data_IF_721038922698
#
_entry.id   IF_721038922698
#
_cell.length_a   1.000
_cell.length_b   1.000
_cell.length_c   1.000
_cell.angle_alpha   90.00
_cell.angle_beta   90.00
_cell.angle_gamma   90.00
#
_symmetry.space_group_name_H-M   'P 1'
#
loop_
_entity.id
_entity.type
_entity.pdbx_description
1 polymer ?
#
# COMPACT_ATOMS: atom_id res chain seq x y z
N UNK A 1 -25.24 5.73 -21.38
CA UNK A 1 -24.95 4.33 -20.18
C UNK A 1 -23.78 3.60 -20.64
N UNK A 2 -23.08 3.48 -19.48
CA UNK A 2 -22.32 2.38 -19.98
C UNK A 2 -22.42 1.48 -19.68
N UNK A 3 -22.04 0.71 -21.33
CA UNK A 3 -22.55 -1.01 -21.26
C UNK A 3 -21.81 -1.99 -20.05
N UNK A 4 -22.69 -2.33 -19.09
CA UNK A 4 -22.22 -2.75 -17.93
C UNK A 4 -21.56 -4.04 -18.80
N UNK A 5 -20.72 -4.08 -18.44
CA UNK A 5 -19.70 -5.53 -18.40
C UNK A 5 -20.56 -6.24 -17.85
N UNK A 6 -20.40 -7.69 -18.54
CA UNK A 6 -20.88 -8.85 -18.23
C UNK A 6 -20.62 -9.70 -16.94
N UNK A 7 -19.07 -9.33 -16.79
CA UNK A 7 -18.20 -9.87 -15.73
C UNK A 7 -18.36 -8.88 -14.51
N UNK A 8 -19.11 -7.34 -14.30
CA UNK A 8 -19.25 -7.03 -12.84
C UNK A 8 -20.69 -7.96 -12.56
N UNK A 9 -21.45 -8.24 -13.32
CA UNK A 9 -23.06 -9.30 -13.14
C UNK A 9 -22.65 -10.54 -12.69
N UNK A 10 -21.50 -11.49 -13.38
CA UNK A 10 -21.09 -12.42 -12.86
C UNK A 10 -19.61 -13.04 -12.68
N UNK A 11 -19.35 -12.00 -11.18
CA UNK A 11 -17.75 -12.12 -11.07
C UNK A 11 -17.04 -13.37 -11.01
N UNK A 12 -16.03 -13.19 -10.97
CA UNK A 12 -15.13 -14.80 -11.02
C UNK A 12 -14.83 -15.03 -9.70
N UNK A 13 -15.57 -15.96 -9.10
CA UNK A 13 -15.00 -16.25 -7.94
C UNK A 13 -13.67 -16.83 -7.52
N UNK A 14 -12.99 -15.73 -6.68
CA UNK A 14 -11.25 -16.40 -6.32
C UNK A 14 -11.57 -17.11 -4.60
N UNK A 15 -10.47 -17.94 -4.54
CA UNK A 15 -10.23 -18.58 -2.98
C UNK A 15 -8.90 -17.34 -2.72
N UNK A 16 -9.73 -16.90 -0.88
CA UNK A 16 -8.74 -16.02 -0.68
C UNK A 16 -7.58 -16.23 -0.40
N UNK A 17 -6.79 -17.36 -0.35
CA UNK A 17 -5.39 -17.39 -0.15
C UNK A 17 -5.11 -18.49 -1.65
N UNK A 18 -5.01 -18.12 -2.72
CA UNK A 18 -4.11 -18.90 -3.60
C UNK A 18 -2.90 -17.85 -4.57
N UNK A 19 -2.25 -18.52 -5.46
CA UNK A 19 -1.27 -17.91 -5.59
C UNK A 19 -1.56 -16.50 -6.93
N UNK A 20 -2.65 -16.86 -7.13
CA UNK A 20 -2.88 -16.61 -8.26
C UNK A 20 -3.56 -15.02 -7.62
N UNK A 21 -4.17 -14.96 -6.79
CA UNK A 21 -5.06 -14.03 -6.28
C UNK A 21 -3.86 -12.74 -5.93
N UNK A 22 -2.58 -13.63 -5.47
CA UNK A 22 -1.43 -12.88 -4.91
C UNK A 22 -1.11 -12.33 -5.67
N UNK A 23 -0.61 -12.76 -7.17
CA UNK A 23 -0.54 -12.18 -8.22
C UNK A 23 -1.07 -11.19 -9.02
N UNK A 24 -2.54 -10.97 -8.81
CA UNK A 24 -3.36 -10.72 -9.53
C UNK A 24 -3.51 -9.50 -8.66
N UNK A 25 -3.52 -9.30 -7.44
CA UNK A 25 -3.41 -7.65 -6.25
C UNK A 25 -2.37 -7.51 -6.55
N UNK A 26 -0.79 -7.69 -6.50
CA UNK A 26 0.38 -7.12 -6.65
C UNK A 26 0.08 -6.72 -7.78
N UNK A 27 -0.17 -7.09 -9.22
CA UNK A 27 0.01 -6.29 -10.22
C UNK A 27 -0.78 -5.30 -10.61
N UNK A 28 -2.44 -4.91 -10.21
CA UNK A 28 -3.15 -4.57 -10.18
C UNK A 28 -2.44 -2.92 -8.62
N UNK A 29 -1.98 -3.63 -7.95
CA UNK A 29 -1.67 -2.54 -6.81
C UNK A 29 -0.27 -1.90 -7.64
N UNK A 30 0.59 -2.41 -8.70
CA UNK A 30 1.79 -1.82 -9.26
C UNK A 30 1.11 -0.87 -10.06
N UNK A 31 0.19 -1.28 -11.25
CA UNK A 31 -0.27 -0.88 -12.15
C UNK A 31 -1.13 0.44 -11.35
N UNK A 32 -1.96 0.22 -10.79
CA UNK A 32 -2.54 1.58 -10.07
C UNK A 32 -1.09 2.74 -9.29
N UNK A 33 -0.33 2.18 -9.02
CA UNK A 33 0.37 3.58 -8.48
C UNK A 33 0.25 3.23 -6.86
N UNK A 34 0.49 1.75 -6.31
CA UNK A 34 0.36 1.36 -5.09
C UNK A 34 -0.80 2.25 -4.00
N UNK A 35 -2.28 2.22 -4.26
CA UNK A 35 -3.31 2.44 -4.14
C UNK A 35 -3.34 1.79 -2.68
N UNK A 36 -4.24 2.62 -1.61
CA UNK A 36 -4.46 1.54 -0.38
C UNK A 36 -5.97 1.03 -0.64
N UNK A 37 -5.73 0.21 0.22
CA UNK A 37 -6.92 -1.66 0.46
C UNK A 37 -8.25 -0.97 -0.12
N UNK A 38 -8.47 0.05 -0.11
CA UNK A 38 -10.07 0.12 -0.14
C UNK A 38 -10.39 0.09 -1.93
N UNK A 39 -9.75 1.31 -2.04
CA UNK A 39 -9.47 1.46 -3.86
C UNK A 39 -9.18 0.66 -4.62
N UNK A 40 -7.98 -0.47 -3.95
CA UNK A 40 -7.76 -1.67 -4.94
C UNK A 40 -8.81 -2.66 -4.69
N UNK A 41 -9.73 -2.90 -3.87
CA UNK A 41 -10.87 -4.01 -3.64
C UNK A 41 -11.90 -3.19 -4.35
N UNK A 42 -12.40 -1.92 -4.46
CA UNK A 42 -13.15 -1.07 -5.40
C UNK A 42 -12.68 -1.52 -6.70
N UNK A 43 -11.83 -1.66 -7.48
CA UNK A 43 -11.00 -2.06 -8.64
C UNK A 43 -10.77 -3.59 -9.11
N UNK A 44 -10.80 -4.28 -8.32
CA UNK A 44 -11.00 -5.39 -8.28
C UNK A 44 -12.36 -6.27 -8.37
N UNK A 45 -13.07 -5.42 -7.84
CA UNK A 45 -14.82 -5.89 -7.44
C UNK A 45 -15.43 -6.17 -8.92
N UNK A 46 -14.62 -5.24 -9.95
CA UNK A 46 -15.53 -5.17 -11.36
C UNK A 46 -15.23 -6.59 -12.07
N UNK A 47 -14.60 -7.30 -11.82
CA UNK A 47 -14.09 -8.41 -12.59
C UNK A 47 -14.23 -9.65 -11.71
N UNK A 48 -13.76 -9.52 -10.01
CA UNK A 48 -13.31 -10.74 -9.13
C UNK A 48 -14.48 -10.56 -7.82
N UNK A 49 -14.31 -11.37 -7.60
CA UNK A 49 -14.99 -12.07 -5.87
C UNK A 49 -14.14 -12.41 -5.19
N UNK A 50 -13.50 -11.90 -4.72
CA UNK A 50 -12.00 -12.53 -3.92
C UNK A 50 -12.41 -12.98 -2.10
N UNK A 51 -12.92 -14.11 -1.86
CA UNK A 51 -13.58 -14.49 -0.97
C UNK A 51 -12.50 -14.00 0.42
N UNK A 52 -12.89 -12.88 1.57
CA UNK A 52 -11.76 -12.46 2.53
C UNK A 52 -11.38 -11.40 2.21
N UNK A 53 -11.58 -10.41 0.67
CA UNK A 53 -10.79 -10.25 -0.24
C UNK A 53 -10.06 -9.12 0.68
N UNK A 54 -10.75 -7.75 1.43
CA UNK A 54 -9.83 -7.14 2.72
C UNK A 54 -9.12 -7.42 3.59
N UNK A 55 -8.86 -8.51 4.12
CA UNK A 55 -7.99 -9.18 4.98
C UNK A 55 -6.79 -9.92 3.60
N UNK A 56 -6.76 -10.27 2.47
CA UNK A 56 -6.09 -11.21 1.57
C UNK A 56 -5.46 -9.75 1.37
N UNK A 57 -6.16 -8.90 0.54
CA UNK A 57 -5.40 -7.33 -0.14
C UNK A 57 -4.73 -7.07 1.12
N UNK A 58 -5.12 -6.84 2.09
CA UNK A 58 -3.87 -6.04 3.37
C UNK A 58 -3.07 -6.76 3.21
N UNK A 59 -3.02 -8.72 3.47
CA UNK A 59 -1.64 -8.79 3.42
C UNK A 59 -0.61 -8.77 2.51
N UNK A 60 -1.83 -9.17 1.06
CA UNK A 60 -0.83 -8.84 0.01
C UNK A 60 0.08 -7.52 -0.23
N UNK A 61 -0.68 -6.74 0.11
CA UNK A 61 0.09 -5.00 -0.06
C UNK A 61 1.21 -5.16 1.20
N UNK A 62 1.36 -5.24 2.57
CA UNK A 62 1.84 -5.48 3.35
C UNK A 62 3.27 -6.16 2.82
N UNK A 63 3.10 -6.29 1.96
CA UNK A 63 4.67 -7.36 1.23
C UNK A 63 5.25 -6.70 0.14
N UNK A 64 4.94 -5.63 -0.10
CA UNK A 64 5.21 -3.93 -1.07
C UNK A 64 6.45 -3.50 -0.42
N UNK A 65 7.44 -3.74 -0.78
CA UNK A 65 8.90 -3.31 -0.57
C UNK A 65 8.65 -1.51 -0.26
N UNK A 66 7.71 -1.10 -1.63
CA UNK A 66 7.41 0.43 -1.99
C UNK A 66 6.73 1.01 -0.55
N UNK A 67 5.40 0.39 -0.67
CA UNK A 67 4.73 0.68 0.59
C UNK A 67 5.30 0.42 1.83
N UNK A 68 6.51 -0.19 2.07
CA UNK A 68 6.67 -0.51 3.66
C UNK A 68 7.92 0.34 3.47
N UNK A 69 8.68 1.26 2.60
CA UNK A 69 9.02 2.48 2.64
C UNK A 69 8.67 3.20 3.07
N UNK A 70 7.43 3.71 2.46
CA UNK A 70 6.98 4.83 2.49
C UNK A 70 5.78 4.27 3.82
N UNK A 71 5.64 3.45 4.74
CA UNK A 71 4.82 3.25 5.89
C UNK A 71 6.05 3.57 7.03
N UNK A 72 7.33 3.46 6.97
CA UNK A 72 8.30 3.71 7.92
C UNK A 72 7.93 5.10 9.20
N UNK A 73 7.59 5.31 10.06
CA UNK A 73 7.46 5.89 10.91
C UNK A 73 9.42 6.76 10.76
N UNK A 74 9.31 7.85 10.90
CA UNK A 74 10.39 8.86 11.18
C UNK A 74 11.08 8.52 13.17
N UNK A 75 11.85 8.06 12.85
CA UNK A 75 12.71 7.87 13.88
C UNK A 75 12.53 8.92 14.90
N UNK A 76 11.87 8.69 16.38
CA UNK A 76 11.99 9.49 16.99
C UNK A 76 13.69 10.17 17.70
N UNK A 77 14.01 11.42 17.37
CA UNK A 77 14.98 12.04 17.24
C UNK A 77 15.06 12.77 18.91
N UNK A 78 15.69 12.49 19.63
CA UNK A 78 15.90 13.21 21.24
C UNK A 78 16.36 14.43 20.91
N UNK A 79 15.49 15.10 21.51
CA UNK A 79 15.70 16.42 21.84
C UNK A 79 17.05 16.93 22.66
N UNK A 80 18.17 16.53 22.14
CA UNK A 80 19.37 16.69 22.45
C UNK A 80 20.07 17.84 22.16
N UNK A 81 20.31 18.70 23.16
CA UNK A 81 20.69 20.13 23.54
C UNK A 81 22.02 20.14 22.33
N UNK A 82 21.37 21.24 21.88
CA UNK A 82 23.30 20.84 20.84
C UNK A 82 24.82 21.46 21.82
N UNK A 83 25.65 21.03 21.39
CA UNK A 83 26.70 20.49 22.37
C UNK A 83 27.30 22.49 22.17
N UNK A 84 27.69 22.77 23.04
CA UNK A 84 28.19 23.75 23.76
C UNK A 84 28.97 24.63 22.70
N UNK A 85 30.39 24.10 21.97
CA UNK A 85 31.10 24.05 20.84
C UNK A 85 30.40 24.78 19.26
N UNK A 86 29.11 23.88 19.29
CA UNK A 86 27.87 24.94 18.32
C UNK A 86 27.39 26.09 18.30
N UNK A 87 27.19 26.58 19.70
CA UNK A 87 26.43 27.85 20.56
C UNK A 87 26.65 28.88 20.81
N UNK A 88 28.73 28.70 20.97
CA UNK A 88 29.14 29.77 21.39
C UNK A 88 29.95 30.65 20.37
N UNK A 89 29.56 31.98 20.00
CA UNK A 89 30.44 32.81 18.79
C UNK A 89 31.71 32.59 18.50
N UNK A 90 32.26 32.23 17.59
CA UNK A 90 33.70 32.19 17.28
C UNK A 90 33.71 33.75 17.71
N UNK A 91 35.23 33.67 18.25
CA UNK A 91 35.88 35.28 18.13
C UNK A 91 36.11 35.50 17.15
N UNK A 92 35.50 36.72 16.40
CA UNK A 92 35.95 37.35 15.29
C UNK A 92 37.41 37.68 15.43
N UNK A 93 38.46 37.29 14.17
CA UNK A 93 39.62 37.73 14.56
C UNK A 93 39.96 39.38 14.22
#
# INVERSE_FOLDING_TARGET
>A
MREEDDNFKVPIVLPSDHHVVKRLVLYKHQEFGHPGVQSLMVALRENYWILKSRRTIKKIIKTCIICQRFSVKQPEIPEETLPEDRVKNASTF
#
